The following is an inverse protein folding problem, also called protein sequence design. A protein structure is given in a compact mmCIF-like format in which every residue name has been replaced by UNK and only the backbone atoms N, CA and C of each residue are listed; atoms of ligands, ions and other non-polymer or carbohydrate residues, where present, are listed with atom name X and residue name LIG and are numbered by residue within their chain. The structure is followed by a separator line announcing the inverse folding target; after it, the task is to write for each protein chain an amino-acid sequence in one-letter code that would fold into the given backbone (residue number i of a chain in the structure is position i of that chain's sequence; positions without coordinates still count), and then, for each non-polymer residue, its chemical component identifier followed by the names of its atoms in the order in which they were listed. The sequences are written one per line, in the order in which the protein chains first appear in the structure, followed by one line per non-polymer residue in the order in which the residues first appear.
data_IF_629975276245
#
_entry.id   IF_629975276245
#
_cell.length_a   1.000
_cell.length_b   1.000
_cell.length_c   1.000
_cell.angle_alpha   90.00
_cell.angle_beta   90.00
_cell.angle_gamma   90.00
#
_symmetry.space_group_name_H-M   'P 1'
#
loop_
_entity.id
_entity.type
_entity.pdbx_description
1 polymer ?
#
# COMPACT_ATOMS: atom_id res chain seq x y z
N UNK A 1 -18.40 -41.80 26.44
CA UNK A 1 -17.46 -41.20 25.82
C UNK A 1 -17.64 -40.39 24.86
N UNK A 2 -18.65 -39.56 25.36
CA UNK A 2 -19.69 -38.64 24.01
C UNK A 2 -19.55 -37.07 24.96
N UNK A 3 -19.05 -36.75 26.11
CA UNK A 3 -19.59 -35.53 26.76
C UNK A 3 -18.55 -34.73 26.22
N UNK A 4 -16.54 -35.02 26.51
CA UNK A 4 -15.82 -34.40 26.28
C UNK A 4 -15.17 -34.17 24.93
N UNK A 5 -16.34 -34.64 23.80
CA UNK A 5 -15.71 -34.94 22.38
C UNK A 5 -16.71 -33.01 22.02
N UNK A 6 -18.16 -33.71 22.48
CA UNK A 6 -19.31 -32.03 22.17
C UNK A 6 -18.68 -30.82 22.96
N UNK A 7 -17.79 -30.85 24.13
CA UNK A 7 -17.46 -29.99 24.55
C UNK A 7 -16.40 -29.11 23.77
N UNK A 8 -15.04 -29.90 23.57
CA UNK A 8 -13.71 -29.70 22.84
C UNK A 8 -14.48 -29.01 21.27
N UNK A 9 -15.46 -29.94 20.60
CA UNK A 9 -16.23 -29.07 19.79
C UNK A 9 -17.19 -28.14 19.54
N UNK A 10 -17.64 -28.04 20.69
CA UNK A 10 -18.42 -26.49 20.82
C UNK A 10 -17.48 -25.66 21.22
N UNK A 11 -15.99 -25.50 22.05
CA UNK A 11 -15.21 -24.93 22.39
C UNK A 11 -14.42 -24.20 20.99
N UNK A 12 -14.03 -25.41 20.29
CA UNK A 12 -13.41 -24.56 19.04
C UNK A 12 -14.29 -23.57 18.01
N UNK A 13 -15.94 -24.50 17.87
CA UNK A 13 -16.82 -23.48 16.88
C UNK A 13 -17.00 -22.45 17.93
N UNK A 14 -17.14 -21.83 19.13
CA UNK A 14 -17.51 -20.90 19.84
C UNK A 14 -16.23 -19.87 19.81
N UNK A 15 -14.42 -20.74 19.71
CA UNK A 15 -13.24 -20.16 19.75
C UNK A 15 -13.33 -19.41 17.74
N UNK A 16 -13.34 -20.04 17.08
CA UNK A 16 -13.75 -20.06 15.05
C UNK A 16 -14.97 -18.68 15.29
N UNK A 17 -15.84 -18.41 15.88
CA UNK A 17 -17.08 -17.24 15.72
C UNK A 17 -16.77 -16.02 16.18
N UNK A 18 -16.25 -16.59 17.59
CA UNK A 18 -14.86 -15.30 18.24
C UNK A 18 -13.88 -14.69 17.49
N UNK A 19 -12.96 -14.93 17.19
CA UNK A 19 -12.19 -14.98 15.88
C UNK A 19 -12.80 -14.23 14.95
N UNK A 20 -13.75 -14.97 13.83
CA UNK A 20 -14.47 -14.11 13.01
C UNK A 20 -15.21 -12.92 12.84
N UNK A 21 -15.96 -12.61 14.18
CA UNK A 21 -16.40 -11.74 15.01
C UNK A 21 -15.33 -10.41 15.18
N UNK A 22 -14.35 -10.72 15.55
CA UNK A 22 -12.88 -9.91 15.88
C UNK A 22 -12.62 -9.54 14.55
N UNK A 23 -12.43 -10.12 13.38
CA UNK A 23 -11.94 -9.74 12.26
C UNK A 23 -12.80 -8.95 11.41
N UNK A 24 -14.06 -9.55 11.68
CA UNK A 24 -15.03 -8.59 10.72
C UNK A 24 -15.12 -7.22 11.30
N UNK A 25 -14.95 -6.60 12.91
CA UNK A 25 -14.83 -5.62 13.46
C UNK A 25 -13.57 -4.90 12.84
N UNK A 26 -12.75 -5.57 13.28
CA UNK A 26 -11.27 -4.99 12.66
C UNK A 26 -11.07 -4.47 10.95
N UNK A 27 -11.98 -4.97 10.31
CA UNK A 27 -12.43 -5.11 8.82
C UNK A 27 -13.04 -3.64 8.74
N UNK A 28 -14.46 -3.72 9.25
CA UNK A 28 -15.07 -1.99 9.39
C UNK A 28 -14.96 -1.37 10.78
N UNK A 29 -13.80 -0.89 11.20
CA UNK A 29 -12.90 -0.21 11.35
C UNK A 29 -11.63 0.26 10.60
N UNK A 30 -11.33 -0.41 10.06
CA UNK A 30 -10.46 -0.15 9.27
C UNK A 30 -10.87 0.53 7.55
N UNK A 31 -12.56 0.06 7.30
CA UNK A 31 -12.80 0.34 6.17
C UNK A 31 -13.81 2.26 6.32
N UNK A 32 -14.16 1.91 7.34
CA UNK A 32 -14.58 3.77 8.25
C UNK A 32 -13.56 4.57 8.03
N UNK A 33 -12.26 3.66 8.62
CA UNK A 33 -11.15 4.83 8.69
C UNK A 33 -10.63 5.46 7.66
N UNK A 34 -10.48 4.43 6.22
CA UNK A 34 -10.42 4.52 5.16
C UNK A 34 -10.99 5.64 4.62
N UNK A 35 -12.94 5.61 4.57
CA UNK A 35 -13.53 6.36 4.18
C UNK A 35 -13.13 7.71 4.58
N UNK A 36 -13.09 8.07 6.44
CA UNK A 36 -12.86 9.24 7.16
C UNK A 36 -11.36 10.03 6.51
N UNK A 37 -10.39 9.63 6.69
CA UNK A 37 -9.34 9.97 6.17
C UNK A 37 -8.68 10.37 4.67
N UNK A 38 -9.74 9.09 4.04
CA UNK A 38 -9.72 9.95 2.57
C UNK A 38 -10.41 11.13 2.71
N UNK A 39 -11.65 11.57 3.15
CA UNK A 39 -12.33 12.74 2.83
C UNK A 39 -11.64 14.20 3.91
N UNK A 40 -11.28 13.39 5.19
CA UNK A 40 -11.37 14.30 5.92
C UNK A 40 -9.39 14.65 6.55
N UNK A 41 -8.77 13.57 6.18
CA UNK A 41 -7.49 13.60 6.38
C UNK A 41 -7.19 13.23 7.68
N UNK A 42 -6.37 12.57 7.53
CA UNK A 42 -5.77 12.11 9.01
C UNK A 42 -5.44 13.04 10.64
N UNK A 43 -5.79 14.38 10.38
CA UNK A 43 -5.18 15.35 11.46
C UNK A 43 -6.89 15.75 11.77
N UNK A 44 -7.84 15.75 10.97
CA UNK A 44 -9.32 16.63 11.15
C UNK A 44 -10.01 14.63 11.30
N UNK A 45 -10.04 13.75 11.57
CA UNK A 45 -10.61 12.58 11.93
C UNK A 45 -10.30 11.72 13.24
N UNK A 46 -11.24 11.52 14.02
CA UNK A 46 -11.28 11.15 15.29
C UNK A 46 -11.85 10.08 15.68
N UNK A 47 -11.14 8.77 16.26
CA UNK A 47 -11.79 7.56 16.93
C UNK A 47 -13.14 7.88 17.09
N UNK A 48 -13.71 8.75 17.77
CA UNK A 48 -14.99 8.60 18.04
C UNK A 48 -15.98 8.79 16.42
N UNK A 49 -15.31 9.76 15.63
CA UNK A 49 -15.79 9.72 14.32
C UNK A 49 -15.68 8.56 13.70
N UNK A 50 -14.69 7.57 13.60
CA UNK A 50 -14.59 6.26 13.28
C UNK A 50 -15.70 5.43 13.84
N UNK A 51 -15.65 5.47 15.28
CA UNK A 51 -16.69 4.35 16.37
C UNK A 51 -17.71 4.70 15.53
N UNK A 52 -18.87 5.80 15.38
CA UNK A 52 -19.92 6.13 14.70
C UNK A 52 -19.92 5.33 13.20
N UNK A 53 -19.10 5.68 12.73
CA UNK A 53 -19.35 4.96 10.98
C UNK A 53 -18.87 4.00 10.66
N UNK A 54 -18.55 3.04 11.37
CA UNK A 54 -18.44 1.96 11.60
C UNK A 54 -19.62 1.27 12.42
N UNK A 55 -20.57 2.22 13.02
CA UNK A 55 -21.53 0.89 14.00
C UNK A 55 -20.90 0.30 15.20
N UNK A 56 -20.08 0.73 15.87
CA UNK A 56 -19.65 0.77 17.07
C UNK A 56 -19.76 1.16 18.37
N UNK A 57 -19.16 1.04 19.59
CA UNK A 57 -19.22 1.63 20.59
C UNK A 57 -17.45 2.47 20.71
N UNK A 58 -16.96 3.45 21.30
CA UNK A 58 -15.86 3.50 21.50
C UNK A 58 -14.73 2.77 22.15
N UNK A 59 -15.13 2.38 22.75
CA UNK A 59 -14.53 1.01 23.73
C UNK A 59 -14.13 -0.20 22.79
N UNK A 60 -15.01 -0.50 21.45
CA UNK A 60 -14.62 -1.52 20.62
C UNK A 60 -13.50 -0.70 20.16
N UNK A 61 -13.14 0.10 19.97
CA UNK A 61 -12.01 0.54 19.10
C UNK A 61 -10.60 0.16 19.55
N UNK A 62 -10.90 1.00 20.81
CA UNK A 62 -9.56 0.86 21.73
C UNK A 62 -9.71 -0.57 22.49
N UNK A 63 -10.45 -1.32 22.07
CA UNK A 63 -10.24 -3.02 21.87
C UNK A 63 -9.03 -3.82 20.85
N UNK A 64 -9.01 -2.95 19.55
CA UNK A 64 -8.91 -3.24 18.29
C UNK A 64 -7.72 -2.75 18.29
N UNK A 65 -7.34 -1.25 18.58
CA UNK A 65 -6.46 -0.19 18.08
C UNK A 65 -5.97 0.44 19.13
N UNK A 66 -4.78 0.47 19.78
CA UNK A 66 -4.44 1.76 21.24
C UNK A 66 -4.64 2.87 20.31
N UNK A 67 -4.52 3.48 19.45
CA UNK A 67 -4.84 4.57 19.00
C UNK A 67 -4.96 5.11 17.82
N UNK A 68 -5.31 6.18 17.00
CA UNK A 68 -5.55 6.77 15.58
C UNK A 68 -4.27 6.41 14.99
N UNK A 69 -2.63 6.74 15.04
CA UNK A 69 -2.01 6.02 14.65
C UNK A 69 -2.17 4.74 14.14
N UNK A 70 -2.15 3.73 15.16
CA UNK A 70 -1.90 2.43 14.95
C UNK A 70 -3.46 1.81 14.10
N UNK A 71 -4.55 2.69 14.24
CA UNK A 71 -5.50 2.41 13.05
C UNK A 71 -5.67 2.78 11.31
N UNK A 72 -4.63 3.77 11.49
CA UNK A 72 -3.89 4.65 10.23
C UNK A 72 -2.81 3.92 9.67
N UNK A 73 -2.19 3.06 10.44
CA UNK A 73 -0.94 2.06 10.19
C UNK A 73 -1.81 0.86 9.42
N UNK A 74 -2.85 0.60 10.20
CA UNK A 74 -3.90 -0.39 8.88
C UNK A 74 -4.13 -0.36 7.89
N UNK A 75 -4.86 0.59 7.67
CA UNK A 75 -5.56 1.55 6.28
C UNK A 75 -4.27 1.88 5.69
N UNK A 76 -3.37 1.77 6.37
CA UNK A 76 -2.02 2.83 5.17
C UNK A 76 -1.60 1.23 4.56
N UNK A 77 -1.09 0.21 5.45
CA UNK A 77 -0.94 -1.05 5.14
C UNK A 77 -2.07 -1.48 3.77
N UNK A 78 -3.06 -1.45 4.13
CA UNK A 78 -4.02 -1.80 3.18
C UNK A 78 -4.08 -1.07 1.58
N UNK A 79 -4.19 0.00 2.18
CA UNK A 79 -3.77 0.63 0.75
C UNK A 79 -3.09 0.27 -0.06
N UNK A 80 -1.28 -0.08 0.45
CA UNK A 80 -0.02 -0.24 -0.47
C UNK A 80 -0.75 -1.49 -0.57
N UNK A 81 -1.22 -2.26 0.00
CA UNK A 81 -1.53 -4.05 -0.56
C UNK A 81 -2.21 -4.10 -2.12
N UNK A 82 -3.62 -2.69 -1.65
CA UNK A 82 -4.31 -2.63 -2.68
C UNK A 82 -3.63 -1.84 -4.21
N UNK A 83 -2.62 -1.30 -4.21
CA UNK A 83 -2.00 -1.06 -4.81
C UNK A 83 -1.07 -1.51 -5.78
N UNK A 84 -0.50 -2.39 -4.70
CA UNK A 84 0.28 -3.58 -5.38
C UNK A 84 -0.47 -4.50 -6.20
N UNK A 85 -2.19 -4.85 -6.39
CA UNK A 85 -2.22 -5.88 -7.21
C UNK A 85 -2.29 -5.21 -8.99
N UNK A 86 -2.67 -4.21 -8.93
CA UNK A 86 -2.15 -4.04 -10.25
C UNK A 86 -0.76 -3.93 -10.80
N UNK A 87 -0.13 -3.21 -10.06
CA UNK A 87 1.41 -3.02 -10.52
C UNK A 87 1.73 -4.62 -10.99
N UNK A 88 1.35 -5.72 -9.79
CA UNK A 88 1.66 -7.40 -10.13
C UNK A 88 1.29 -7.66 -11.08
N UNK A 89 -0.14 -7.53 -11.39
CA UNK A 89 -0.77 -7.76 -12.86
C UNK A 89 -0.16 -7.04 -13.71
N UNK A 90 0.03 -6.25 -14.30
CA UNK A 90 1.28 -5.11 -15.07
C UNK A 90 2.78 -5.82 -15.53
N UNK A 91 3.06 -5.93 -14.37
CA UNK A 91 4.64 -6.72 -14.34
C UNK A 91 4.60 -8.06 -14.93
N UNK A 92 3.52 -8.52 -14.83
CA UNK A 92 3.10 -10.64 -14.75
C UNK A 92 2.80 -10.69 -16.32
N UNK A 93 2.68 -9.70 -16.84
CA UNK A 93 1.90 -9.57 -18.25
C UNK A 93 3.14 -9.39 -19.49
N UNK A 94 4.31 -9.38 -18.95
CA UNK A 94 5.63 -8.73 -19.73
C UNK A 94 6.41 -10.18 -19.70
N UNK A 95 7.38 -10.59 -20.98
CA UNK A 95 7.98 -11.55 -21.28
C UNK A 95 9.22 -10.99 -20.66
N UNK A 96 9.88 -10.18 -20.87
CA UNK A 96 10.66 -9.16 -20.72
C UNK A 96 10.70 -8.92 -19.60
N UNK A 97 12.44 -8.97 -18.58
CA UNK A 97 11.91 -8.62 -17.23
C UNK A 97 11.95 -6.93 -17.28
N UNK A 98 12.83 -6.49 -18.03
CA UNK A 98 13.24 -4.64 -18.40
C UNK A 98 11.38 -4.18 -18.51
N UNK A 99 11.09 -4.66 -19.71
CA UNK A 99 9.81 -4.05 -19.75
C UNK A 99 8.71 -4.84 -18.63
N UNK A 100 8.61 -5.44 -18.36
CA UNK A 100 8.25 -6.13 -16.60
C UNK A 100 7.77 -5.05 -15.94
N UNK A 101 9.53 -4.76 -15.35
CA UNK A 101 9.34 -4.00 -14.50
C UNK A 101 9.33 -2.30 -15.08
N UNK A 102 9.13 -1.85 -16.16
CA UNK A 102 9.09 -0.54 -16.62
C UNK A 102 7.34 -0.50 -17.03
N UNK A 103 6.57 -1.42 -16.68
CA UNK A 103 5.07 -1.87 -16.87
C UNK A 103 4.64 -1.52 -15.13
N UNK A 104 5.09 -2.38 -14.48
CA UNK A 104 5.58 -2.03 -12.73
C UNK A 104 5.49 -0.58 -12.23
N UNK A 105 6.07 0.36 -12.83
CA UNK A 105 6.91 1.53 -12.43
C UNK A 105 5.45 2.29 -12.69
N UNK A 106 4.88 2.06 -14.52
CA UNK A 106 4.07 2.47 -14.88
C UNK A 106 2.32 2.78 -13.90
N UNK A 107 2.42 1.62 -13.93
CA UNK A 107 1.08 1.07 -12.88
C UNK A 107 0.77 1.62 -11.58
N UNK A 108 2.26 1.83 -11.10
CA UNK A 108 2.45 2.68 -9.73
C UNK A 108 2.04 4.08 -9.91
N UNK A 109 2.57 4.62 -10.56
CA UNK A 109 1.95 6.13 -11.22
C UNK A 109 0.37 6.21 -11.51
N UNK A 110 0.01 5.18 -12.03
CA UNK A 110 -1.25 5.29 -12.61
C UNK A 110 -2.39 4.98 -11.21
N UNK A 111 -2.15 3.95 -10.58
CA UNK A 111 -2.69 3.96 -8.99
C UNK A 111 -2.58 4.96 -8.26
N UNK A 112 -0.94 5.70 -8.41
CA UNK A 112 -1.17 7.47 -7.61
C UNK A 112 -2.32 8.34 -8.12
N UNK A 113 -3.16 8.09 -9.18
CA UNK A 113 -4.21 9.04 -9.38
C UNK A 113 -5.41 9.11 -8.54
N UNK A 114 -5.65 7.67 -7.67
CA UNK A 114 -6.46 7.87 -6.83
C UNK A 114 -6.76 8.62 -5.42
N UNK A 115 -7.87 9.60 -6.01
CA UNK A 115 -7.58 10.89 -4.85
C UNK A 115 -7.35 10.23 -3.34
N UNK A 116 -7.90 8.92 -2.91
CA UNK A 116 -8.30 8.45 -1.86
C UNK A 116 -6.97 8.28 -1.20
N UNK A 117 -6.01 7.46 -2.22
CA UNK A 117 -4.54 6.84 -2.43
C UNK A 117 -3.84 8.08 -1.93
N UNK A 118 -4.16 8.89 -2.69
CA UNK A 118 -2.76 10.68 -2.61
C UNK A 118 -3.14 10.46 -1.39
N UNK A 119 -4.93 10.96 -0.95
CA UNK A 119 -4.52 11.76 0.62
C UNK A 119 -3.96 10.69 1.04
N UNK A 120 -4.22 9.96 1.79
CA UNK A 120 -3.97 8.62 2.80
C UNK A 120 -1.88 8.38 2.81
N UNK A 121 -1.51 7.72 1.48
CA UNK A 121 -0.54 6.90 1.56
C UNK A 121 0.64 8.33 1.26
N UNK A 122 0.27 9.34 0.11
CA UNK A 122 1.13 9.97 -0.40
C UNK A 122 1.65 11.74 0.41
N UNK A 123 0.13 11.94 0.77
CA UNK A 123 0.00 13.30 1.25
C UNK A 123 0.44 13.19 2.99
N UNK A 124 -0.73 12.10 3.66
CA UNK A 124 -0.86 12.15 5.64
C UNK A 124 0.08 11.50 6.00
N UNK A 125 0.13 10.30 4.99
CA UNK A 125 1.43 8.66 5.89
C UNK A 125 2.41 9.46 6.89
N UNK A 126 3.61 10.40 6.15
CA UNK A 126 4.59 11.11 6.89
C UNK A 126 4.65 11.89 7.95
N UNK A 127 3.40 12.68 7.85
CA UNK A 127 2.72 13.03 9.08
C UNK A 127 1.91 12.20 10.63
N UNK A 128 1.29 11.15 9.97
CA UNK A 128 0.91 10.26 10.90
C UNK A 128 1.52 9.58 11.49
N UNK A 129 2.18 9.21 10.77
CA UNK A 129 3.12 7.56 11.16
C UNK A 129 4.36 7.91 11.18
N UNK A 130 4.92 8.73 10.40
CA UNK A 130 6.66 9.18 10.80
C UNK A 130 7.54 8.46 9.22
N UNK A 131 8.35 8.85 9.36
CA UNK A 131 9.05 7.93 7.83
C UNK A 131 9.22 6.78 8.06
N UNK A 132 10.11 6.49 9.34
CA UNK A 132 10.44 4.94 9.60
C UNK A 132 9.59 4.15 9.06
N UNK A 133 8.47 4.26 10.25
CA UNK A 133 7.46 3.52 9.95
C UNK A 133 6.55 3.35 8.33
N UNK A 134 6.38 4.83 7.81
CA UNK A 134 6.10 4.71 6.31
C UNK A 134 7.26 3.51 5.50
N UNK A 135 8.01 4.02 5.49
CA UNK A 135 9.85 2.99 4.93
C UNK A 135 9.57 1.44 5.43
N UNK A 136 9.22 0.96 6.52
CA UNK A 136 8.77 -0.20 6.99
C UNK A 136 7.73 -1.02 6.49
N UNK A 137 6.65 -0.16 6.22
CA UNK A 137 5.37 -0.72 5.27
C UNK A 137 5.03 -0.74 4.16
N UNK A 138 6.37 -0.05 3.73
CA UNK A 138 6.31 0.07 2.38
C UNK A 138 7.35 -0.86 1.69
N UNK A 139 8.29 -1.97 2.37
CA UNK A 139 9.18 -2.54 2.48
C UNK A 139 9.06 -4.03 1.57
N UNK A 140 7.68 -4.57 1.50
CA UNK A 140 7.14 -5.56 0.42
C UNK A 140 7.31 -4.88 -0.96
N UNK A 141 7.28 -3.61 -1.40
CA UNK A 141 7.12 -2.86 -2.64
C UNK A 141 8.59 -2.62 -2.88
N UNK A 142 9.75 -2.19 -2.30
CA UNK A 142 10.62 -2.28 -1.95
C UNK A 142 11.52 -3.65 -2.46
N UNK A 143 11.16 -4.91 -1.68
CA UNK A 143 11.42 -5.75 -2.20
C UNK A 143 11.01 -6.69 -3.47
N UNK A 144 10.31 -6.36 -4.11
CA UNK A 144 9.69 -6.57 -5.63
C UNK A 144 10.68 -5.81 -6.58
N UNK A 145 11.13 -4.35 -6.06
CA UNK A 145 11.74 -3.49 -7.20
C UNK A 145 13.01 -4.12 -7.16
N UNK A 146 13.27 -4.49 -5.82
CA UNK A 146 14.77 -5.25 -5.87
C UNK A 146 14.65 -6.57 -6.84
N UNK A 147 13.95 -7.34 -6.68
CA UNK A 147 13.79 -8.61 -7.70
C UNK A 147 13.48 -8.45 -8.67
N UNK A 148 12.99 -7.16 -9.67
CA UNK A 148 12.53 -7.16 -10.90
C UNK A 148 13.72 -6.34 -11.12
N UNK A 149 14.73 -5.51 -10.80
CA UNK A 149 16.26 -5.22 -10.62
C UNK A 149 16.86 -6.58 -11.14
N UNK A 150 17.12 -7.18 -10.00
CA UNK A 150 17.94 -8.33 -10.40
C UNK A 150 17.55 -9.05 -11.64
N UNK A 151 16.65 -9.58 -11.59
CA UNK A 151 16.27 -10.68 -13.12
C UNK A 151 16.56 -9.79 -14.17
N UNK A 152 16.47 -8.34 -14.77
CA UNK A 152 16.54 -7.67 -15.28
C UNK A 152 18.24 -7.62 -15.63
N UNK A 153 18.69 -7.60 -14.56
CA UNK A 153 20.34 -7.93 -14.63
C UNK A 153 20.90 -9.09 -15.20
N UNK A 154 20.05 -9.99 -14.62
CA UNK A 154 20.21 -11.61 -14.81
C UNK A 154 20.09 -11.60 -16.22
N UNK A 155 18.86 -11.14 -17.38
CA UNK A 155 19.10 -11.45 -18.22
C UNK A 155 19.88 -10.59 -18.93
N UNK A 156 20.37 -9.60 -18.59
CA UNK A 156 21.04 -9.11 -19.40
C UNK A 156 20.41 -7.92 -20.13
N UNK A 157 19.46 -7.19 -19.46
CA UNK A 157 18.92 -6.54 -20.16
C UNK A 157 19.16 -4.95 -19.40
N UNK A 158 20.06 -4.77 -18.29
CA UNK A 158 20.43 -3.86 -17.46
C UNK A 158 21.80 -4.36 -17.19
N UNK A 159 23.10 -3.19 -17.24
CA UNK A 159 24.00 -3.43 -16.53
C UNK A 159 24.32 -4.16 -15.28
N UNK A 160 25.06 -5.49 -15.32
CA UNK A 160 25.19 -6.11 -13.51
C UNK A 160 25.18 -4.88 -12.56
N UNK A 161 24.61 -5.15 -11.20
CA UNK A 161 24.47 -4.17 -10.23
C UNK A 161 23.63 -4.81 -9.19
N UNK A 162 24.10 -3.84 -8.00
CA UNK A 162 23.42 -4.60 -6.63
C UNK A 162 22.10 -3.69 -6.64
N UNK A 163 21.34 -4.42 -6.74
CA UNK A 163 19.69 -4.20 -6.48
C UNK A 163 19.19 -2.80 -5.97
N UNK A 164 20.07 -3.18 -4.56
CA UNK A 164 19.05 -2.14 -3.31
C UNK A 164 19.27 -1.00 -4.03
N UNK A 165 20.37 -0.33 -3.85
CA UNK A 165 20.68 0.91 -4.28
C UNK A 165 19.83 1.69 -4.96
N UNK A 166 19.68 0.81 -6.43
CA UNK A 166 19.28 1.25 -7.87
C UNK A 166 17.45 1.06 -7.28
N UNK A 167 17.19 0.23 -6.56
CA UNK A 167 15.46 0.17 -5.69
C UNK A 167 15.40 1.49 -5.20
N UNK A 168 16.10 1.81 -4.33
CA UNK A 168 15.39 2.54 -3.32
C UNK A 168 15.95 3.89 -4.10
N UNK A 169 16.53 4.38 -5.21
CA UNK A 169 16.23 5.63 -6.06
C UNK A 169 15.46 5.85 -6.92
N UNK A 170 14.50 4.58 -7.23
CA UNK A 170 13.86 4.41 -8.24
C UNK A 170 12.35 4.79 -7.93
N UNK A 171 12.33 3.95 -6.56
CA UNK A 171 11.10 4.05 -5.34
C UNK A 171 11.42 5.50 -4.71
N UNK A 172 12.05 6.31 -4.33
CA UNK A 172 11.98 7.21 -4.06
C UNK A 172 11.72 8.51 -5.29
N UNK A 173 12.29 8.04 -6.63
CA UNK A 173 11.68 9.26 -7.51
C UNK A 173 10.50 8.89 -7.95
N UNK A 174 9.81 7.71 -7.99
CA UNK A 174 8.78 7.57 -8.41
C UNK A 174 7.19 7.93 -7.19
N UNK A 175 7.96 8.02 -5.86
CA UNK A 175 7.35 8.55 -4.65
C UNK A 175 7.30 10.05 -4.55
N UNK A 176 7.99 10.93 -5.16
CA UNK A 176 8.41 12.12 -5.29
C UNK A 176 7.43 12.56 -6.57
N UNK A 177 7.71 11.46 -7.29
CA UNK A 177 6.86 12.17 -9.11
C UNK A 177 5.48 12.17 -8.49
N UNK A 178 5.00 10.89 -8.27
CA UNK A 178 3.69 11.03 -6.97
C UNK A 178 2.70 11.91 -6.72
N UNK A 179 4.00 12.51 -5.84
CA UNK A 179 3.28 13.40 -4.87
C UNK A 179 3.10 14.44 -5.73
N UNK A 180 4.26 15.29 -6.68
CA UNK A 180 3.99 15.89 -7.47
C UNK A 180 3.08 16.25 -8.71
N UNK A 181 2.60 15.08 -8.71
CA UNK A 181 1.35 14.95 -9.80
C UNK A 181 0.22 14.99 -9.03
N UNK A 182 -0.41 14.63 -7.40
CA UNK A 182 -0.73 14.83 -6.55
C UNK A 182 -1.63 16.48 -6.41
N UNK A 183 -0.61 17.44 -6.33
CA UNK A 183 -0.31 18.68 -6.17
C UNK A 183 -0.33 19.46 -7.01
N UNK A 184 -0.64 18.48 -8.30
CA UNK A 184 -0.56 19.48 -9.67
C UNK A 184 -1.84 20.17 -9.79
N UNK A 185 -2.24 21.05 -10.34
CA UNK A 185 -3.59 21.61 -10.81
C UNK A 185 -4.22 21.24 -11.90
N UNK A 186 -3.16 20.67 -13.26
CA UNK A 186 -4.02 19.21 -14.06
C UNK A 186 -3.00 17.95 -13.74
N UNK A 187 -3.58 16.85 -12.86
CA UNK A 187 -3.02 15.80 -12.57
C UNK A 187 -2.93 15.29 -13.95
N UNK A 188 -3.85 15.08 -14.87
CA UNK A 188 -3.79 14.22 -15.82
C UNK A 188 -2.81 14.63 -16.90
N UNK A 189 -2.27 15.77 -17.03
CA UNK A 189 -0.94 16.29 -17.90
C UNK A 189 0.27 16.10 -17.22
N UNK A 190 0.16 16.41 -15.62
CA UNK A 190 1.51 16.01 -15.34
C UNK A 190 1.72 14.86 -15.05
N UNK A 191 1.03 13.83 -14.82
CA UNK A 191 1.24 12.42 -14.51
C UNK A 191 1.49 11.88 -16.23
N UNK A 192 1.25 12.63 -17.15
CA UNK A 192 1.55 12.11 -18.79
C UNK A 192 2.65 12.22 -18.91
N UNK A 193 3.17 13.72 -18.11
CA UNK A 193 4.43 14.19 -18.77
C UNK A 193 5.31 13.13 -17.91
N UNK A 194 5.28 12.86 -16.25
CA UNK A 194 5.70 12.06 -15.65
C UNK A 194 6.09 10.70 -15.65
N UNK A 195 5.23 9.97 -16.61
CA UNK A 195 5.25 8.59 -17.36
C UNK A 195 6.54 8.70 -18.26
N UNK A 196 6.05 9.68 -19.09
CA UNK A 196 6.95 10.10 -19.99
C UNK A 196 8.38 10.23 -19.82
N UNK A 197 8.57 11.08 -18.98
CA UNK A 197 9.96 10.85 -18.34
C UNK A 197 10.86 9.65 -17.42
N UNK A 198 9.86 8.98 -16.85
CA UNK A 198 10.58 7.76 -15.99
C UNK A 198 10.81 7.03 -16.77
N UNK A 199 10.03 6.82 -17.98
CA UNK A 199 10.08 5.54 -19.25
C UNK A 199 11.62 6.45 -19.78
N UNK A 200 11.98 7.81 -20.06
CA UNK A 200 13.49 7.56 -20.88
C UNK A 200 14.30 7.43 -19.67
N UNK A 201 14.14 7.59 -18.33
CA UNK A 201 15.37 7.44 -17.41
C UNK A 201 15.32 5.99 -17.20
N UNK A 202 14.21 5.15 -17.39
CA UNK A 202 14.09 3.26 -17.34
C UNK A 202 15.30 2.82 -19.01
N UNK A 203 14.38 3.68 -20.21
CA UNK A 203 14.59 3.27 -21.17
C UNK A 203 16.57 3.75 -21.46
N UNK A 204 17.18 4.85 -20.61
CA UNK A 204 18.52 4.95 -20.48
C UNK A 204 19.18 3.83 -19.66
N UNK A 205 18.45 3.27 -18.82
CA UNK A 205 19.42 2.10 -18.36
C UNK A 205 19.44 0.71 -19.10
N UNK A 206 18.65 0.38 -19.66
CA UNK A 206 19.05 -0.73 -20.78
C UNK A 206 19.94 -0.62 -21.63
N UNK A 207 20.35 -2.05 -21.83
CA UNK A 207 21.68 -2.41 -22.67
C UNK A 207 21.08 -2.83 -23.99
N UNK A 208 21.75 -2.61 -24.82
CA UNK A 208 21.43 -3.13 -26.58
C UNK A 208 21.86 -4.71 -26.10
#
# INVERSE_FOLDING_TARGET
MTSGYRQAVAMKVARRTQAERTEATTSALVDAARELFARDGYAATSLAAVAARADVTKGAVYHHFEGKQQLFEAVFTREVERMAVPVVEAYSRKKDPWDAFKAGCRAFLDECLDPDLQRIVLLDALTAIGWEEVRRLEGPLLEMMELGILQAAEAGRIAPRPPEPLAHFLYGALCETAMIVARADDQKVAHRQAITEIGRILDGLAID
#
